data_IF_210324391380
#
_entry.id   IF_210324391380
#
_cell.length_a   1.000
_cell.length_b   1.000
_cell.length_c   1.000
_cell.angle_alpha   90.00
_cell.angle_beta   90.00
_cell.angle_gamma   90.00
#
_symmetry.space_group_name_H-M   'P 1'
#
loop_
_entity.id
_entity.type
_entity.pdbx_description
1 polymer ?
#
# COMPACT_ATOMS: atom_id res chain seq x y z
N UNK A 1 -7.09 -8.16 -1.43
CA UNK A 1 -5.61 -7.63 -2.06
C UNK A 1 -5.77 -5.86 -2.96
N UNK A 2 -4.84 -5.35 -3.10
CA UNK A 2 -4.80 -4.17 -3.41
C UNK A 2 -3.86 -4.18 -5.05
N UNK A 3 -4.53 -3.23 -5.31
CA UNK A 3 -4.18 -2.49 -7.27
C UNK A 3 -3.06 -1.31 -6.70
N UNK A 4 -1.50 -1.47 -7.15
CA UNK A 4 -0.61 -0.64 -7.05
C UNK A 4 0.27 -0.55 -8.36
N UNK A 5 0.48 0.97 -7.71
CA UNK A 5 1.54 1.31 -9.68
C UNK A 5 2.42 0.84 -9.44
N UNK A 6 3.81 0.73 -9.93
CA UNK A 6 5.22 0.33 -10.34
C UNK A 6 5.30 2.18 -10.74
N UNK A 7 6.29 2.58 -9.74
CA UNK A 7 7.14 3.96 -10.24
C UNK A 7 8.42 3.80 -10.52
N UNK A 8 8.58 3.88 -11.53
CA UNK A 8 10.21 4.08 -12.36
C UNK A 8 11.58 4.95 -11.36
N UNK A 9 12.49 4.71 -11.26
CA UNK A 9 13.10 5.14 -10.00
C UNK A 9 13.54 6.89 -10.52
N UNK A 10 12.91 7.43 -12.24
CA UNK A 10 12.69 8.77 -11.80
C UNK A 10 11.78 9.57 -11.92
N UNK A 11 10.78 8.86 -11.24
CA UNK A 11 8.98 9.12 -10.70
C UNK A 11 9.75 10.81 -9.78
N UNK A 12 8.72 11.33 -9.91
CA UNK A 12 9.32 12.83 -9.19
C UNK A 12 8.54 12.74 -8.10
N UNK A 13 7.43 11.52 -7.46
CA UNK A 13 7.03 10.62 -6.14
C UNK A 13 8.46 10.60 -5.40
N UNK A 14 9.66 10.19 -5.44
CA UNK A 14 10.40 9.50 -5.24
C UNK A 14 11.68 10.59 -4.58
N UNK A 15 11.62 11.65 -5.35
CA UNK A 15 12.49 12.74 -4.98
C UNK A 15 13.19 12.71 -3.76
N UNK A 16 12.48 12.09 -3.10
CA UNK A 16 12.88 12.41 -1.06
C UNK A 16 12.71 11.03 -0.90
N UNK A 17 12.86 10.11 -1.54
CA UNK A 17 13.30 8.89 -0.69
C UNK A 17 14.75 8.67 -0.95
N UNK A 18 15.45 7.08 -0.54
CA UNK A 18 16.29 7.02 -0.35
C UNK A 18 16.27 6.06 -1.72
N UNK A 19 18.08 6.79 -2.97
CA UNK A 19 18.14 5.65 -3.89
C UNK A 19 17.64 4.12 -3.78
N UNK A 20 17.41 3.51 -4.54
CA UNK A 20 16.86 2.33 -5.00
C UNK A 20 18.38 1.33 -5.09
N UNK A 21 18.48 0.70 -4.15
CA UNK A 21 19.88 -0.71 -3.95
C UNK A 21 20.00 -0.83 -5.41
N UNK A 22 20.71 -1.10 -5.92
CA UNK A 22 21.24 -0.99 -7.18
C UNK A 22 21.22 -2.19 -7.58
N UNK A 23 21.37 -3.53 -6.35
CA UNK A 23 20.95 -4.96 -6.35
C UNK A 23 19.44 -5.55 -6.46
N UNK A 24 18.23 -4.59 -5.93
CA UNK A 24 17.07 -4.58 -6.02
C UNK A 24 16.39 -4.85 -7.03
N UNK A 25 15.76 -5.97 -7.83
CA UNK A 25 15.39 -6.05 -8.64
C UNK A 25 13.38 -5.31 -8.24
N UNK A 26 12.95 -5.40 -7.23
CA UNK A 26 11.83 -4.55 -7.10
C UNK A 26 11.95 -3.35 -7.07
N UNK A 27 10.68 -2.94 -8.05
CA UNK A 27 10.26 -1.24 -8.21
C UNK A 27 9.91 -0.86 -6.82
N UNK A 28 10.24 0.58 -6.93
CA UNK A 28 8.73 1.40 -5.86
C UNK A 28 7.88 1.38 -5.94
N UNK A 29 6.70 1.01 -5.55
CA UNK A 29 5.51 0.60 -5.92
C UNK A 29 4.60 2.15 -5.06
N UNK A 30 3.48 2.45 -5.59
CA UNK A 30 2.49 3.72 -5.36
C UNK A 30 0.57 2.56 -4.85
N UNK A 31 0.30 2.58 -3.64
CA UNK A 31 -0.75 1.90 -3.31
C UNK A 31 -1.94 3.30 -3.18
N UNK A 32 -3.08 3.49 -4.11
CA UNK A 32 -3.87 4.70 -4.33
C UNK A 32 -4.89 4.14 -3.38
N UNK A 33 -5.42 5.33 -2.72
CA UNK A 33 -6.49 4.92 -2.18
C UNK A 33 -7.89 4.82 -2.99
N UNK A 34 -9.03 3.94 -2.61
CA UNK A 34 -10.15 3.43 -3.39
C UNK A 34 -11.23 4.31 -2.41
N UNK A 35 -11.95 5.22 -3.72
CA UNK A 35 -13.45 5.75 -3.12
C UNK A 35 -13.93 5.30 -1.89
N UNK A 36 -13.95 4.28 -1.74
CA UNK A 36 -14.45 3.80 -0.19
C UNK A 36 -13.66 3.62 1.00
N UNK A 37 -12.45 3.92 1.05
CA UNK A 37 -11.37 4.33 2.05
C UNK A 37 -11.60 5.48 2.26
N UNK A 38 -11.57 6.45 1.17
CA UNK A 38 -11.98 8.12 1.75
C UNK A 38 -13.20 8.18 2.02
N UNK A 39 -14.06 7.56 1.44
CA UNK A 39 -15.40 7.60 2.14
C UNK A 39 -15.23 7.68 3.70
N UNK A 40 -15.00 6.15 4.05
CA UNK A 40 -14.75 5.85 5.34
C UNK A 40 -13.91 6.76 6.43
N UNK A 41 -13.16 7.50 5.98
CA UNK A 41 -12.37 8.32 6.31
C UNK A 41 -12.96 10.14 7.30
N UNK A 42 -13.88 10.55 5.73
CA UNK A 42 -14.71 11.20 5.96
C UNK A 42 -15.83 11.21 6.99
N UNK A 43 -16.42 9.97 6.96
CA UNK A 43 -17.65 9.60 7.59
C UNK A 43 -17.34 9.29 9.53
N UNK A 44 -16.07 8.99 9.85
CA UNK A 44 -15.50 8.81 10.51
C UNK A 44 -14.89 10.16 11.33
N UNK A 45 -14.63 11.19 10.56
CA UNK A 45 -14.31 12.81 11.07
C UNK A 45 -15.42 13.64 11.49
N UNK A 46 -16.73 13.31 9.74
CA UNK A 46 -18.26 13.72 10.79
C UNK A 46 -18.68 13.25 12.04
N UNK A 47 -18.60 12.28 12.05
CA UNK A 47 -18.76 11.66 13.83
C UNK A 47 -18.11 12.17 14.98
N UNK A 48 -17.31 12.57 15.11
CA UNK A 48 -16.22 13.32 16.00
C UNK A 48 -16.14 14.78 15.79
N UNK A 49 -17.25 15.90 14.92
CA UNK A 49 -17.52 16.81 15.39
C UNK A 49 -19.45 17.30 15.06
N UNK A 50 -19.84 17.08 16.08
CA UNK A 50 -20.82 17.82 15.92
C UNK A 50 -21.13 19.27 16.16
N UNK A 51 -21.06 20.09 14.99
CA UNK A 51 -21.57 21.44 14.98
C UNK A 51 -21.72 21.56 13.45
N UNK A 52 -23.38 21.76 13.61
CA UNK A 52 -23.43 22.36 12.43
C UNK A 52 -22.90 23.17 11.30
N UNK A 53 -22.40 22.88 9.75
CA UNK A 53 -22.61 23.53 8.53
C UNK A 53 -22.94 23.02 7.51
N UNK A 54 -24.32 23.53 6.83
CA UNK A 54 -24.80 23.28 5.77
C UNK A 54 -23.71 23.08 4.30
N UNK A 55 -23.83 22.06 3.92
CA UNK A 55 -23.18 22.35 2.76
C UNK A 55 -23.94 22.84 1.59
N UNK A 56 -23.92 23.94 0.56
CA UNK A 56 -23.92 24.60 -0.33
C UNK A 56 -23.67 24.01 -1.42
N UNK A 57 -23.96 23.31 -2.95
CA UNK A 57 -24.07 22.87 -3.72
C UNK A 57 -23.53 23.77 -4.56
N UNK A 58 -22.04 23.80 -4.17
CA UNK A 58 -21.03 24.47 -5.52
C UNK A 58 -19.75 24.52 -5.30
N UNK A 59 -18.81 23.38 -5.56
CA UNK A 59 -17.29 23.59 -5.86
C UNK A 59 -17.29 22.23 -6.75
N UNK A 60 -17.63 22.12 -8.38
CA UNK A 60 -17.13 21.84 -8.88
C UNK A 60 -15.62 21.81 -9.45
N UNK A 61 -14.56 21.51 -8.42
CA UNK A 61 -13.27 21.23 -8.98
C UNK A 61 -12.23 20.22 -7.66
N UNK A 62 -13.15 19.11 -7.23
CA UNK A 62 -12.76 18.63 -6.52
C UNK A 62 -11.67 17.22 -6.90
N UNK A 63 -10.09 18.08 -7.29
CA UNK A 63 -9.25 17.56 -7.28
C UNK A 63 -8.83 16.42 -8.27
N UNK A 64 -7.82 16.88 -9.19
CA UNK A 64 -7.38 15.51 -10.16
C UNK A 64 -6.23 15.03 -9.17
N UNK A 65 -6.34 14.64 -7.94
CA UNK A 65 -5.11 13.84 -7.71
C UNK A 65 -5.97 12.78 -6.78
N UNK A 66 -5.26 12.02 -6.03
CA UNK A 66 -5.25 10.57 -5.17
C UNK A 66 -4.92 10.88 -4.08
N UNK A 67 -5.19 10.07 -3.38
CA UNK A 67 -3.99 10.06 -2.14
C UNK A 67 -3.74 8.61 -1.91
N UNK A 68 -2.39 8.39 -1.82
CA UNK A 68 -1.15 7.52 -1.99
C UNK A 68 -0.62 7.00 -1.04
N UNK A 69 -0.14 6.13 -0.86
CA UNK A 69 0.81 5.46 0.27
C UNK A 69 1.78 4.79 -0.66
N UNK A 70 3.28 5.41 -0.31
CA UNK A 70 4.31 4.80 -0.63
C UNK A 70 4.77 3.45 -0.30
N UNK A 71 5.06 2.24 -0.88
CA UNK A 71 5.53 1.02 -0.55
C UNK A 71 7.18 0.82 -1.35
N UNK A 72 8.18 0.32 -0.27
CA UNK A 72 9.51 0.50 -0.29
C UNK A 72 10.25 -1.37 -0.68
N UNK A 73 10.91 -1.84 -1.72
CA UNK A 73 11.22 -2.90 -1.57
C UNK A 73 12.02 -2.74 -0.77
N UNK A 74 11.88 -4.19 0.34
CA UNK A 74 12.55 -4.29 1.60
C UNK A 74 14.05 -4.41 1.64
N UNK A 75 14.69 -5.08 0.25
CA UNK A 75 15.91 -4.72 0.52
C UNK A 75 16.54 -3.10 0.45
N UNK A 76 16.03 -2.25 -0.84
CA UNK A 76 16.25 -0.82 -0.57
C UNK A 76 15.91 -0.58 0.83
N UNK A 77 14.70 -0.68 1.30
CA UNK A 77 14.76 -0.70 2.64
C UNK A 77 15.17 -0.33 3.39
N UNK A 78 16.05 -2.10 3.32
CA UNK A 78 17.25 -2.32 4.52
C UNK A 78 18.64 -1.95 4.18
N UNK A 79 18.47 -1.17 3.26
CA UNK A 79 20.09 -1.29 2.76
C UNK A 79 20.95 -2.32 2.04
N UNK A 80 20.47 -3.29 2.02
CA UNK A 80 20.68 -5.03 1.56
C UNK A 80 20.82 -5.37 2.58
N UNK A 81 21.34 -4.86 3.86
CA UNK A 81 21.08 -5.42 5.24
C UNK A 81 20.49 -6.47 5.29
N UNK A 82 20.83 -7.92 5.34
CA UNK A 82 19.88 -9.04 5.98
C UNK A 82 19.81 -9.19 7.89
N UNK A 83 18.62 -9.26 8.32
CA UNK A 83 18.97 -9.32 9.63
C UNK A 83 19.07 -10.92 9.60
N UNK A 84 20.55 -10.57 11.18
CA UNK A 84 21.14 -11.57 11.35
C UNK A 84 20.58 -12.68 11.49
N UNK A 85 19.29 -12.55 12.42
CA UNK A 85 18.28 -13.38 12.47
C UNK A 85 17.43 -14.69 11.90
N UNK A 86 17.84 -14.31 10.80
CA UNK A 86 17.04 -15.16 10.02
C UNK A 86 15.49 -14.71 9.91
N UNK A 87 15.38 -14.47 9.37
CA UNK A 87 14.15 -14.11 8.33
C UNK A 87 14.77 -13.46 6.87
N UNK A 88 14.73 -14.80 5.65
CA UNK A 88 14.71 -14.54 4.23
C UNK A 88 13.89 -13.40 3.59
N UNK A 89 14.33 -12.22 2.86
CA UNK A 89 13.22 -11.37 2.73
C UNK A 89 12.25 -12.19 1.59
N UNK A 90 11.44 -12.05 1.57
CA UNK A 90 10.49 -12.51 0.50
C UNK A 90 11.00 -11.99 -0.74
N UNK A 91 11.01 -12.81 -2.20
CA UNK A 91 11.99 -12.12 -3.57
C UNK A 91 10.74 -10.87 -3.95
N UNK A 92 9.82 -10.86 -3.67
CA UNK A 92 8.35 -10.61 -3.63
C UNK A 92 8.36 -8.79 -2.54
N UNK A 93 8.97 -8.87 -1.68
CA UNK A 93 8.38 -8.45 -0.18
C UNK A 93 9.02 -6.86 -0.34
N UNK A 94 7.58 -6.13 -0.20
CA UNK A 94 8.07 -4.71 0.34
C UNK A 94 7.15 -4.51 1.87
N UNK A 95 7.73 -2.67 1.68
CA UNK A 95 7.14 -2.48 3.29
C UNK A 95 6.06 -1.35 2.93
N UNK A 96 5.52 -1.02 4.03
CA UNK A 96 4.71 0.26 3.22
C UNK A 96 5.07 1.29 4.24
N UNK A 97 5.26 2.68 3.60
CA UNK A 97 5.80 3.73 4.34
C UNK A 97 4.64 4.29 5.49
N UNK A 98 5.49 4.27 6.88
CA UNK A 98 4.75 4.82 7.81
C UNK A 98 4.26 5.94 8.06
N UNK A 99 5.09 6.72 7.50
CA UNK A 99 4.33 8.42 7.64
C UNK A 99 3.30 8.43 6.10
N UNK A 100 3.75 8.12 4.87
CA UNK A 100 2.50 8.07 4.13
C UNK A 100 1.08 7.28 4.12
N UNK A 101 1.30 6.46 5.12
CA UNK A 101 0.28 5.47 5.56
C UNK A 101 -0.55 6.39 5.98
N UNK A 102 0.07 7.09 7.26
CA UNK A 102 -0.61 8.00 8.03
C UNK A 102 -1.58 9.25 7.66
N UNK A 103 -0.50 9.78 7.02
CA UNK A 103 -0.81 10.95 6.19
C UNK A 103 -0.76 10.56 4.64
N UNK A 104 -1.76 10.08 3.82
CA UNK A 104 -1.67 9.77 2.51
C UNK A 104 -0.72 11.24 1.47
N UNK A 105 0.31 10.91 0.44
CA UNK A 105 0.33 11.86 -0.40
C UNK A 105 -0.60 12.54 -1.37
N UNK A 106 -1.05 13.47 -2.07
CA UNK A 106 -1.87 13.87 -2.78
C UNK A 106 -1.21 13.84 -4.33
N UNK A 107 -1.13 12.44 -4.93
CA UNK A 107 -0.84 12.34 -6.03
C UNK A 107 -1.66 12.74 -7.42
N UNK A 108 -0.94 13.40 -8.73
CA UNK A 108 -1.92 14.04 -9.41
C UNK A 108 -2.23 12.62 -10.65
N UNK A 109 -3.36 12.29 -10.80
CA UNK A 109 -3.99 11.54 -11.57
C UNK A 109 -3.02 11.30 -12.61
N UNK A 110 -2.75 12.34 -13.48
CA UNK A 110 -1.77 12.29 -14.46
C UNK A 110 -0.48 11.28 -14.54
N UNK A 111 0.15 11.76 -13.43
CA UNK A 111 1.41 10.79 -13.47
C UNK A 111 1.59 9.28 -13.22
N UNK A 112 -0.11 8.95 -13.03
CA UNK A 112 -0.56 7.54 -12.43
C UNK A 112 -0.77 6.70 -14.41
N UNK A 113 -1.38 7.59 -15.11
CA UNK A 113 -1.91 7.43 -16.50
C UNK A 113 -0.96 6.32 -17.27
N UNK A 114 0.20 6.19 -17.41
CA UNK A 114 1.28 5.23 -18.34
C UNK A 114 1.64 4.17 -16.57
N UNK A 115 1.17 4.35 -16.11
CA UNK A 115 2.52 3.22 -14.73
C UNK A 115 1.85 2.04 -14.97
N UNK A 116 2.35 0.70 -14.81
CA UNK A 116 2.11 -0.34 -14.86
C UNK A 116 1.32 -0.48 -13.58
N UNK A 117 -0.03 -1.32 -13.69
CA UNK A 117 -0.27 -1.90 -12.59
C UNK A 117 -0.38 -3.25 -12.06
N UNK A 118 -0.47 -3.43 -10.95
CA UNK A 118 0.24 -4.70 -10.51
C UNK A 118 -0.45 -5.00 -9.23
N UNK A 119 -0.44 -6.30 -8.73
CA UNK A 119 -1.60 -6.61 -7.11
C UNK A 119 -0.15 -6.61 -6.25
N UNK A 120 -1.08 -6.08 -4.74
CA UNK A 120 -0.58 -6.47 -3.68
C UNK A 120 -1.24 -7.31 -2.54
N UNK A 121 -0.22 -8.14 -2.16
CA UNK A 121 -0.94 -8.97 -1.29
C UNK A 121 -0.58 -8.46 0.57
N UNK A 122 -1.89 -7.97 1.41
CA UNK A 122 -1.24 -7.36 2.46
C UNK A 122 -2.13 -8.45 3.48
N UNK A 123 -1.11 -8.71 4.42
CA UNK A 123 -1.94 -9.37 5.60
C UNK A 123 -0.65 -8.65 6.87
N UNK A 124 -1.17 -9.94 7.99
CA UNK A 124 0.01 -10.23 9.45
C UNK A 124 0.83 -10.84 9.08
N UNK A 125 0.97 -11.52 8.19
CA UNK A 125 2.08 -12.39 8.00
C UNK A 125 1.99 -13.47 6.57
N UNK A 126 2.17 -14.63 6.21
CA UNK A 126 1.93 -14.90 4.72
C UNK A 126 1.12 -15.99 4.80
N UNK A 127 1.19 -16.35 6.34
CA UNK A 127 0.21 -17.50 6.49
C UNK A 127 -1.07 -17.25 6.28
N UNK A 128 -1.39 -15.79 6.92
CA UNK A 128 -2.86 -14.95 6.57
C UNK A 128 -2.89 -14.31 5.27
N UNK A 129 -1.95 -14.19 4.47
CA UNK A 129 -2.18 -13.61 2.88
C UNK A 129 -3.07 -14.94 2.43
N UNK A 130 -1.63 -16.32 2.45
CA UNK A 130 -2.39 -17.41 2.03
C UNK A 130 -3.37 -18.18 2.15
N UNK A 131 -4.34 -17.65 3.00
CA UNK A 131 -5.01 -18.39 4.23
C UNK A 131 -6.28 -18.46 3.27
N UNK A 132 -6.78 -20.08 2.14
CA UNK A 132 -7.71 -20.40 1.73
C UNK A 132 -7.63 -19.44 0.46
N UNK A 133 -6.46 -19.39 -0.11
CA UNK A 133 -6.17 -19.38 -1.29
C UNK A 133 -6.00 -20.61 -2.09
N UNK A 134 -6.09 -21.36 -3.14
CA UNK A 134 -5.84 -21.90 -4.32
C UNK A 134 -4.71 -22.20 -4.42
N UNK A 135 -3.44 -23.29 -4.76
CA UNK A 135 -1.88 -23.33 -5.45
C UNK A 135 -1.93 -22.29 -6.40
N UNK A 136 -2.86 -22.10 -7.46
CA UNK A 136 -2.87 -21.31 -8.36
C UNK A 136 -3.01 -20.06 -8.21
N UNK A 137 -3.58 -19.67 -6.95
CA UNK A 137 -3.54 -18.12 -6.37
C UNK A 137 -2.29 -17.75 -6.08
N UNK A 138 -1.39 -18.67 -4.74
CA UNK A 138 -0.68 -18.64 -4.28
C UNK A 138 0.70 -18.59 -5.18
N UNK A 139 0.70 -19.62 -6.45
CA UNK A 139 2.15 -19.34 -7.51
C UNK A 139 1.84 -17.63 -8.02
N UNK A 140 0.77 -17.19 -8.73
CA UNK A 140 0.49 -16.23 -8.72
C UNK A 140 1.04 -15.10 -8.21
N UNK A 141 0.29 -15.05 -6.85
CA UNK A 141 0.91 -14.34 -6.09
C UNK A 141 2.75 -13.95 -5.57
N UNK A 142 3.10 -15.30 -5.56
CA UNK A 142 4.51 -15.02 -5.75
C UNK A 142 6.07 -15.22 -6.85
N UNK A 143 4.58 -15.25 -8.32
CA UNK A 143 5.62 -15.18 -9.34
C UNK A 143 5.33 -13.39 -10.11
N UNK A 144 3.77 -13.27 -9.53
CA UNK A 144 3.61 -11.79 -10.35
C UNK A 144 3.14 -10.57 -9.73
N UNK A 145 2.64 -10.91 -8.44
CA UNK A 145 2.33 -10.21 -7.14
C UNK A 145 3.29 -9.62 -6.53
N UNK A 146 3.13 -8.58 -5.18
CA UNK A 146 4.18 -8.22 -4.41
C UNK A 146 3.58 -8.39 -2.64
N UNK A 147 4.21 -8.35 -1.83
CA UNK A 147 3.71 -8.90 -0.69
C UNK A 147 4.15 -8.11 0.41
N UNK A 148 2.77 -7.29 1.61
CA UNK A 148 3.69 -6.47 2.15
C UNK A 148 2.91 -6.88 3.34
N UNK A 149 3.79 -7.03 4.80
CA UNK A 149 3.29 -7.68 5.64
C UNK A 149 3.50 -6.25 7.19
N UNK A 150 4.00 -5.32 6.67
CA UNK A 150 4.34 -5.04 7.63
C UNK A 150 4.54 -3.02 6.85
N UNK A 151 4.95 -2.25 8.08
CA UNK A 151 4.86 -0.79 7.90
C UNK A 151 6.16 -0.53 8.06
N UNK A 152 6.72 0.65 7.73
CA UNK A 152 8.16 0.53 7.91
C UNK A 152 8.07 2.12 8.43
N UNK A 153 8.97 2.80 9.32
CA UNK A 153 9.63 3.86 9.79
C UNK A 153 10.75 4.34 8.99
N UNK A 154 10.65 5.23 8.03
CA UNK A 154 12.50 5.78 6.82
C UNK A 154 12.86 6.32 7.92
N UNK A 155 12.73 7.21 8.74
CA UNK A 155 13.81 7.92 9.48
C UNK A 155 14.26 7.23 10.60
N UNK A 156 13.64 6.73 11.44
CA UNK A 156 14.20 5.48 12.50
C UNK A 156 14.48 4.03 11.83
N UNK A 157 14.40 3.70 10.52
CA UNK A 157 14.29 2.38 9.76
C UNK A 157 13.89 1.32 10.68
N UNK A 158 12.80 2.00 11.21
CA UNK A 158 12.04 0.67 12.55
C UNK A 158 10.65 -0.12 11.77
N UNK A 159 10.48 -1.31 12.09
CA UNK A 159 9.27 -2.21 11.75
C UNK A 159 8.32 -1.64 12.23
N UNK A 160 7.13 -1.01 12.22
CA UNK A 160 5.82 -0.71 12.09
C UNK A 160 4.59 -1.75 12.44
N UNK A 161 3.74 -1.70 12.85
CA UNK A 161 1.99 -2.20 12.18
C UNK A 161 1.80 -1.90 11.09
N UNK A 162 1.61 -3.06 10.00
CA UNK A 162 1.34 -2.22 8.82
C UNK A 162 -0.47 -1.55 9.03
N UNK A 163 -0.74 -0.66 8.20
CA UNK A 163 -2.01 0.49 8.38
C UNK A 163 -3.00 -0.36 8.25
N UNK A 164 -4.24 -0.20 9.19
CA UNK A 164 -5.61 -0.77 9.15
C UNK A 164 -5.89 -0.54 7.80
N UNK A 165 -5.69 0.25 7.02
CA UNK A 165 -6.36 0.45 5.33
C UNK A 165 -5.91 -0.69 4.88
N UNK A 166 -4.64 -1.21 5.08
CA UNK A 166 -4.07 -1.91 3.71
C UNK A 166 -4.42 -3.63 4.40
N UNK A 167 -5.17 -3.73 5.62
CA UNK A 167 -5.22 -4.94 6.14
C UNK A 167 -6.77 -4.89 5.07
N UNK A 168 -6.97 -6.52 4.03
CA UNK A 168 -8.17 -6.63 3.42
C UNK A 168 -9.05 -7.51 5.09
N UNK A 169 -10.08 -6.50 5.10
CA UNK A 169 -10.72 -7.73 5.80
C UNK A 169 -11.23 -8.75 5.10
N UNK A 170 -10.98 -10.03 5.61
CA UNK A 170 -11.61 -11.46 5.11
C UNK A 170 -12.76 -11.43 5.37
N UNK A 171 -13.81 -10.74 4.76
CA UNK A 171 -15.37 -11.31 5.10
C UNK A 171 -15.21 -12.41 4.02
N UNK A 172 -14.74 -13.58 4.13
CA UNK A 172 -15.87 -14.94 3.32
C UNK A 172 -17.03 -14.56 3.41
N UNK A 173 -17.74 -14.24 2.02
CA UNK A 173 -19.03 -14.51 1.77
C UNK A 173 -19.83 -15.96 1.85
N UNK A 174 -19.85 -16.75 2.91
CA UNK A 174 -20.36 -18.13 3.26
C UNK A 174 -21.13 -17.95 2.33
N UNK A 175 -21.05 -18.76 0.94
CA UNK A 175 -22.30 -19.08 0.15
C UNK A 175 -23.06 -20.04 1.14
N UNK A 176 -24.25 -20.04 1.40
CA UNK A 176 -25.28 -20.37 1.95
C UNK A 176 -25.34 -21.16 0.77
N UNK A 177 -25.11 -22.61 1.16
CA UNK A 177 -25.91 -23.88 -0.10
C UNK A 177 -27.11 -24.13 0.95
N UNK A 178 -28.08 -24.34 0.07
CA UNK A 178 -29.40 -24.18 -0.34
C UNK A 178 -29.39 -25.78 -0.26
#
# INVERSE_FOLDING_TARGET
EHQVYELPDFHPLLKDLDRRDEKDPLPYLLAVWTPDQIKRVAESMEESNKHSVSLDDDVQDESLTVPGTLLIPSRTAMRGFFPLNGTYFQVNEVFADDESSQRPIDVPRIWLWNLPRRTLYCGSGITSIFRGLTWREIHRCCCEGFVCTRGFNRKTRAPKKLHSRLHVKTTKLQEDED
#
